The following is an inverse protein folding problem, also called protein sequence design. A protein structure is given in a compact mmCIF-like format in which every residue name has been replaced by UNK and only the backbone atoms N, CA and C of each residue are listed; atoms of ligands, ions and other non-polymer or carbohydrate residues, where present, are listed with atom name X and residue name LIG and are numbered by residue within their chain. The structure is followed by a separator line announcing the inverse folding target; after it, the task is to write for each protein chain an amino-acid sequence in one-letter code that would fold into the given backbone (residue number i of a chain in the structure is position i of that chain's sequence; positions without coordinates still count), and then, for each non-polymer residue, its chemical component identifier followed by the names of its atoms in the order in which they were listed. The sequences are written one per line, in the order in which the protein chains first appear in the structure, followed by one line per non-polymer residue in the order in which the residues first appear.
data_IF_773096267498
#
_entry.id   IF_773096267498
#
_cell.length_a   1.000
_cell.length_b   1.000
_cell.length_c   1.000
_cell.angle_alpha   90.00
_cell.angle_beta   90.00
_cell.angle_gamma   90.00
#
_symmetry.space_group_name_H-M   'P 1'
#
loop_
_entity.id
_entity.type
_entity.pdbx_description
1 polymer ?
#
# COMPACT_ATOMS: atom_id res chain seq x y z
N UNK A 1 -18.04 11.65 -0.94
CA UNK A 1 -17.05 12.08 0.09
C UNK A 1 -16.41 10.85 0.40
N UNK A 2 -14.81 10.73 0.09
CA UNK A 2 -13.87 9.68 0.52
C UNK A 2 -13.63 10.17 2.02
N UNK A 3 -13.81 9.56 2.94
CA UNK A 3 -13.20 9.70 4.80
C UNK A 3 -11.43 8.96 4.12
N UNK A 4 -11.20 9.68 3.49
CA UNK A 4 -9.64 8.71 3.35
C UNK A 4 -8.94 9.30 4.71
N UNK A 5 -8.35 8.21 6.02
CA UNK A 5 -7.36 8.79 6.76
C UNK A 5 -6.27 8.68 6.42
N UNK A 6 -5.70 9.75 6.04
CA UNK A 6 -4.39 9.13 5.69
C UNK A 6 -2.79 9.69 6.86
N UNK A 7 -2.40 8.74 7.12
CA UNK A 7 -1.08 8.84 8.08
C UNK A 7 0.07 8.01 7.22
N UNK A 8 1.19 8.88 7.48
CA UNK A 8 2.49 8.94 7.18
C UNK A 8 3.41 8.42 8.28
N UNK A 9 4.30 7.05 7.70
CA UNK A 9 5.10 6.43 8.75
C UNK A 9 6.06 5.45 8.10
N UNK A 10 7.54 5.41 8.43
CA UNK A 10 8.87 5.21 7.74
C UNK A 10 9.28 4.06 8.38
N UNK A 11 8.39 3.26 9.51
CA UNK A 11 8.78 2.07 10.14
C UNK A 11 7.59 0.65 10.14
N UNK A 12 8.02 -0.19 9.83
CA UNK A 12 6.95 -1.27 10.44
C UNK A 12 6.39 -1.71 11.07
N UNK A 13 7.13 -1.05 12.38
CA UNK A 13 6.69 -0.99 13.77
C UNK A 13 5.59 -0.35 13.79
N UNK A 14 5.48 0.52 13.52
CA UNK A 14 5.03 2.19 13.60
C UNK A 14 3.24 1.75 12.86
N UNK A 15 3.55 1.23 11.94
CA UNK A 15 3.08 1.18 10.91
C UNK A 15 1.92 0.04 11.53
N UNK A 16 1.96 -1.16 12.33
CA UNK A 16 1.62 -2.21 12.51
C UNK A 16 0.84 -1.42 13.48
N UNK A 17 1.26 -0.48 14.30
CA UNK A 17 0.71 -0.69 15.10
C UNK A 17 -0.52 0.82 14.99
N UNK A 18 -0.80 1.59 14.44
CA UNK A 18 -1.44 2.57 13.24
C UNK A 18 -2.80 1.64 12.76
N UNK A 19 -2.28 0.47 11.84
CA UNK A 19 -3.46 -0.44 11.66
C UNK A 19 -4.02 -1.10 12.39
N UNK A 20 -3.84 -1.04 13.98
CA UNK A 20 -4.32 -1.53 14.92
C UNK A 20 -5.43 -0.53 15.72
N UNK A 21 -4.56 0.48 15.82
CA UNK A 21 -5.37 1.60 16.27
C UNK A 21 -6.83 2.26 16.02
N UNK A 22 -6.82 2.16 14.02
CA UNK A 22 -7.81 2.70 13.49
C UNK A 22 -7.89 1.92 12.27
N UNK A 23 -9.34 1.73 11.64
CA UNK A 23 -9.12 1.18 10.07
C UNK A 23 -9.22 2.07 9.42
N UNK A 24 -8.14 1.55 8.33
CA UNK A 24 -7.88 2.22 6.99
C UNK A 24 -8.39 1.63 6.16
N UNK A 25 -9.07 2.48 5.07
CA UNK A 25 -9.71 1.52 4.00
C UNK A 25 -8.24 1.44 2.40
N UNK A 26 -7.34 2.58 2.80
CA UNK A 26 -6.31 2.50 1.79
C UNK A 26 -4.64 2.20 2.36
N UNK A 27 -3.61 1.67 1.73
CA UNK A 27 -2.79 1.65 2.27
C UNK A 27 -1.61 1.87 0.95
N UNK A 28 -0.71 2.73 1.15
CA UNK A 28 0.13 3.20 0.53
C UNK A 28 1.38 3.37 0.91
N UNK A 29 2.10 2.42 0.97
CA UNK A 29 3.60 1.91 1.43
C UNK A 29 4.45 2.49 0.22
N UNK A 30 5.63 3.57 0.71
CA UNK A 30 7.00 3.96 0.27
C UNK A 30 7.58 2.83 0.24
N UNK A 31 8.17 2.10 -0.91
CA UNK A 31 9.08 1.41 -0.30
C UNK A 31 10.50 1.34 -0.47
N UNK A 32 10.74 3.08 -0.64
CA UNK A 32 12.30 3.19 -0.29
C UNK A 32 12.22 3.46 1.18
N UNK A 33 11.07 4.00 1.88
CA UNK A 33 11.32 4.19 3.39
C UNK A 33 11.50 2.77 4.34
N UNK A 34 10.77 2.15 3.46
CA UNK A 34 10.80 0.51 4.21
C UNK A 34 12.61 -0.29 4.65
N UNK A 35 12.84 -0.37 6.01
CA UNK A 35 13.55 -1.18 6.16
C UNK A 35 13.51 -2.73 5.49
N UNK A 36 12.48 -3.22 5.33
CA UNK A 36 12.28 -4.22 4.70
C UNK A 36 11.49 -4.12 3.36
N UNK A 37 10.96 -5.28 2.64
CA UNK A 37 10.20 -5.15 1.09
C UNK A 37 8.42 -4.60 1.58
N UNK A 38 8.80 -4.08 1.00
CA UNK A 38 7.02 -3.57 1.21
C UNK A 38 5.99 -4.53 0.84
N UNK A 39 6.41 -5.36 -0.24
CA UNK A 39 5.77 -6.63 -0.99
C UNK A 39 5.30 -7.52 0.59
N UNK A 40 6.78 -7.72 0.97
CA UNK A 40 6.59 -8.44 2.44
C UNK A 40 5.64 -7.99 3.60
N UNK A 41 6.00 -7.25 3.97
CA UNK A 41 4.38 -6.14 4.76
C UNK A 41 3.33 -6.66 3.96
N UNK A 42 2.88 -5.94 2.91
CA UNK A 42 1.48 -6.66 2.49
C UNK A 42 1.12 -7.68 2.44
N UNK A 43 1.94 -8.79 2.08
CA UNK A 43 1.76 -10.21 2.54
C UNK A 43 1.20 -10.59 3.85
N UNK A 44 2.33 -10.14 4.79
CA UNK A 44 1.74 -10.33 6.10
C UNK A 44 1.01 -10.25 6.99
N UNK A 45 -0.01 -8.84 6.07
CA UNK A 45 -0.92 -8.07 6.98
C UNK A 45 -2.55 -8.42 5.93
N UNK A 46 -2.12 -8.73 4.71
CA UNK A 46 -3.62 -9.24 3.92
C UNK A 46 -4.29 -10.25 4.56
N UNK A 47 -3.81 -10.87 5.37
CA UNK A 47 -4.58 -12.01 6.01
C UNK A 47 -5.78 -11.11 7.44
N UNK A 48 -5.31 -10.17 8.12
CA UNK A 48 -5.63 -9.46 8.82
C UNK A 48 -7.10 -8.45 8.42
N UNK A 49 -6.74 -8.06 7.14
CA UNK A 49 -7.13 -7.05 6.51
C UNK A 49 -7.62 -6.68 5.30
N UNK A 50 -8.66 -8.09 4.79
CA UNK A 50 -8.92 -8.95 3.69
C UNK A 50 -9.34 -7.50 2.61
N UNK A 51 -10.10 -6.45 3.33
CA UNK A 51 -10.98 -5.11 2.79
C UNK A 51 -9.91 -4.15 2.05
N UNK A 52 -8.65 -4.30 2.62
CA UNK A 52 -7.82 -3.13 2.53
C UNK A 52 -7.45 -2.54 1.52
N UNK A 53 -7.45 -1.89 0.68
CA UNK A 53 -6.64 -1.85 -0.55
C UNK A 53 -5.45 -1.41 -0.36
N UNK A 54 -4.21 -2.12 -0.81
CA UNK A 54 -2.64 -1.60 -0.47
C UNK A 54 -2.24 -1.75 -1.68
N UNK A 55 -1.24 -0.67 -1.59
CA UNK A 55 -1.44 0.19 -3.20
C UNK A 55 0.80 0.21 -2.26
N UNK A 56 1.92 0.00 -3.29
CA UNK A 56 3.09 0.35 -3.57
C UNK A 56 3.71 1.62 -4.14
N UNK A 57 4.44 2.26 -3.32
CA UNK A 57 4.96 2.99 -3.98
C UNK A 57 6.58 2.78 -4.83
N UNK A 58 7.01 3.07 -5.75
CA UNK A 58 8.57 2.31 -6.18
C UNK A 58 8.93 3.38 -6.97
N UNK A 59 9.88 3.64 -6.71
CA UNK A 59 10.98 3.99 -7.94
C UNK A 59 11.02 3.42 -9.32
N UNK A 60 11.14 1.48 -9.39
CA UNK A 60 11.23 0.91 -10.61
C UNK A 60 10.46 -0.08 -9.99
N UNK A 61 9.17 -0.73 -10.89
CA UNK A 61 8.28 -1.87 -10.88
C UNK A 61 9.55 -3.20 -10.83
N UNK A 62 9.55 -3.84 -9.68
CA UNK A 62 10.78 -4.91 -10.04
C UNK A 62 9.70 -6.33 -10.17
N UNK A 63 10.11 -7.04 -10.72
CA UNK A 63 9.56 -8.55 -10.85
C UNK A 63 8.57 -9.20 -9.36
N UNK A 64 9.33 -8.75 -8.13
CA UNK A 64 8.60 -9.17 -7.10
C UNK A 64 7.13 -8.34 -7.01
N UNK A 65 7.02 -7.12 -7.04
CA UNK A 65 6.33 -6.31 -7.24
C UNK A 65 5.05 -6.19 -8.14
N UNK A 66 5.41 -7.02 -9.44
CA UNK A 66 4.61 -6.88 -10.42
C UNK A 66 3.86 -8.78 -10.67
N UNK A 67 4.63 -9.66 -9.91
CA UNK A 67 4.04 -10.92 -9.44
C UNK A 67 3.13 -10.52 -8.20
N UNK A 68 3.93 -9.87 -7.30
CA UNK A 68 2.92 -9.44 -6.18
C UNK A 68 0.89 -8.94 -6.91
N UNK A 69 1.42 -7.92 -7.65
CA UNK A 69 -0.24 -7.45 -8.21
C UNK A 69 -0.65 -8.70 -8.91
N UNK A 70 0.04 -9.97 -9.43
CA UNK A 70 -0.80 -10.61 -9.88
C UNK A 70 -1.25 -11.85 -8.96
N UNK A 71 -0.74 -11.66 -8.08
CA UNK A 71 -1.15 -13.11 -7.16
C UNK A 71 -2.08 -12.14 -5.97
N UNK A 72 -2.53 -10.99 -6.40
CA UNK A 72 -3.15 -10.41 -4.85
C UNK A 72 -2.70 -9.58 -3.56
N UNK A 73 -1.44 -10.21 -3.70
CA UNK A 73 -0.77 -9.36 -2.21
C UNK A 73 -0.80 -8.08 -2.51
N UNK A 74 -0.80 -7.52 -3.11
CA UNK A 74 -1.20 -5.48 -3.42
C UNK A 74 -1.75 -5.42 -4.69
N UNK A 75 -2.78 -4.81 -4.33
CA UNK A 75 -3.71 -4.16 -5.32
C UNK A 75 -3.25 -3.34 -6.49
N UNK A 76 -2.33 -2.75 -6.44
CA UNK A 76 -1.55 -1.96 -7.94
C UNK A 76 -0.01 -1.09 -7.39
N UNK A 77 0.65 -0.73 -7.98
CA UNK A 77 1.67 0.05 -7.56
C UNK A 77 1.81 1.35 -8.68
N UNK A 78 2.20 2.28 -8.16
CA UNK A 78 3.12 3.59 -8.87
C UNK A 78 4.23 3.63 -8.53
N UNK A 79 4.80 4.39 -9.74
CA UNK A 79 6.23 4.51 -10.00
C UNK A 79 6.78 5.89 -9.58
N UNK A 80 7.47 6.58 -8.85
CA UNK A 80 7.78 7.76 -8.50
C UNK A 80 8.78 8.43 -9.60
N UNK A 81 8.41 9.53 -9.71
CA UNK A 81 7.50 10.61 -8.86
C UNK A 81 6.12 10.33 -8.75
N UNK A 82 5.58 10.63 -7.83
CA UNK A 82 4.15 10.32 -8.13
C UNK A 82 3.55 11.73 -7.53
N UNK A 83 2.29 12.04 -8.01
CA UNK A 83 1.55 13.08 -8.33
C UNK A 83 0.62 12.71 -7.39
N UNK A 84 -0.48 13.74 -6.40
CA UNK A 84 -1.40 13.51 -5.87
C UNK A 84 -2.36 12.67 -6.38
N UNK A 85 -2.87 12.95 -7.87
CA UNK A 85 -3.69 12.84 -8.39
C UNK A 85 -3.78 11.68 -9.36
N UNK A 86 -2.63 11.26 -9.47
CA UNK A 86 -1.77 10.29 -9.77
C UNK A 86 -2.12 8.62 -9.15
N UNK A 87 -1.72 9.37 -7.84
CA UNK A 87 -1.92 8.32 -6.61
C UNK A 87 -3.56 7.93 -6.55
N UNK A 88 -4.47 9.26 -6.63
CA UNK A 88 -5.47 8.92 -6.23
C UNK A 88 -6.30 8.13 -7.01
N UNK A 89 -5.58 8.20 -8.71
CA UNK A 89 -6.51 7.68 -9.52
C UNK A 89 -6.36 5.75 -9.69
N UNK A 90 -4.85 5.46 -9.41
CA UNK A 90 -4.70 4.31 -8.41
C UNK A 90 -5.62 3.79 -7.68
N UNK A 91 -5.74 4.41 -6.70
CA UNK A 91 -6.30 3.91 -5.45
C UNK A 91 -8.01 3.39 -5.81
N UNK A 92 -8.29 4.65 -6.54
CA UNK A 92 -10.00 4.15 -7.08
C UNK A 92 -9.80 3.20 -8.16
N UNK A 93 -9.01 2.85 -9.03
CA UNK A 93 -9.08 1.59 -10.06
C UNK A 93 -8.81 0.04 -9.31
N UNK A 94 -8.06 0.48 -8.27
CA UNK A 94 -7.47 -0.81 -7.34
C UNK A 94 -8.24 -0.78 -6.46
N UNK A 95 -8.90 -0.04 -5.91
CA UNK A 95 -10.38 -0.19 -4.36
C UNK A 95 -11.05 -1.58 -4.87
N UNK A 96 -11.18 -2.01 -3.26
CA UNK A 96 -11.99 -3.57 -3.21
C UNK A 96 -13.51 -2.79 -3.21
N UNK A 97 -14.86 -3.73 -3.68
CA UNK A 97 -16.22 -2.86 -3.27
C UNK A 97 -16.69 -4.34 -2.55
#
# INVERSE_FOLDING_TARGET
ALGLSVSTCSRRGELRQLLEQQPFDVLAIDESLMSSSGVDFCMAIRGRYPGMTRIVMTNAPTREIVDARSHGVIDGYVVKPVSASTLLAQIRSSRKE
#
